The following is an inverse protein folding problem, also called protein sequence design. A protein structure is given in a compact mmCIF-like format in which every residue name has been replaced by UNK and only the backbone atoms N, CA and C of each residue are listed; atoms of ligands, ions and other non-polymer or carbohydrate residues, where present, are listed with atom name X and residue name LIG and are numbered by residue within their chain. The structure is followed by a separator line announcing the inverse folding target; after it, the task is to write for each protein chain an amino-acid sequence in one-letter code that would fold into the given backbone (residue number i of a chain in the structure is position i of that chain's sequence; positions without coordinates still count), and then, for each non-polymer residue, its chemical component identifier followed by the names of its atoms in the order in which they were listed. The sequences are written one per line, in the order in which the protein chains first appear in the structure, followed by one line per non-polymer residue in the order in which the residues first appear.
data_IF_028167090579
#
_entry.id   IF_028167090579
#
_cell.length_a   1.000
_cell.length_b   1.000
_cell.length_c   1.000
_cell.angle_alpha   90.00
_cell.angle_beta   90.00
_cell.angle_gamma   90.00
#
_symmetry.space_group_name_H-M   'P 1'
#
loop_
_entity.id
_entity.type
_entity.pdbx_description
1 polymer ?
#
# COMPACT_ATOMS: atom_id res chain seq x y z
N UNK A 1 -24.97 11.31 -14.19
CA UNK A 1 -24.06 11.90 -12.56
C UNK A 1 -23.32 12.61 -13.01
N UNK A 2 -22.98 13.32 -12.18
CA UNK A 2 -21.58 14.28 -11.98
C UNK A 2 -20.52 13.16 -11.11
N UNK A 3 -19.67 13.19 -11.51
CA UNK A 3 -18.42 12.06 -10.92
C UNK A 3 -18.26 13.78 -9.84
N UNK A 4 -18.37 13.65 -8.62
CA UNK A 4 -17.24 14.34 -7.79
C UNK A 4 -15.73 13.88 -7.69
N UNK A 5 -15.33 14.80 -8.25
CA UNK A 5 -13.77 14.94 -8.20
C UNK A 5 -13.20 14.56 -6.69
N UNK A 6 -12.66 13.05 -6.70
CA UNK A 6 -12.24 12.67 -5.17
C UNK A 6 -10.81 13.39 -5.08
N UNK A 7 -10.75 14.13 -4.25
CA UNK A 7 -9.53 14.97 -3.76
C UNK A 7 -8.85 14.12 -3.48
N UNK A 8 -7.51 13.77 -4.05
CA UNK A 8 -6.31 12.99 -3.93
C UNK A 8 -5.12 13.77 -2.92
N UNK A 9 -5.31 14.03 -1.74
CA UNK A 9 -4.39 14.86 -0.90
C UNK A 9 -3.82 14.09 0.04
N UNK A 10 -2.71 14.22 0.65
CA UNK A 10 -1.76 13.97 1.76
C UNK A 10 -2.10 12.68 2.84
N UNK A 11 -3.76 13.37 3.39
CA UNK A 11 -4.35 12.23 4.20
C UNK A 11 -4.98 11.28 3.96
N UNK A 12 -5.53 11.50 2.11
CA UNK A 12 -6.43 10.22 1.53
C UNK A 12 -4.89 9.50 1.39
N UNK A 13 -3.76 10.10 0.83
CA UNK A 13 -2.92 8.57 0.81
C UNK A 13 -1.99 8.22 1.44
N UNK A 14 -1.95 9.06 3.16
CA UNK A 14 -1.81 8.03 4.59
C UNK A 14 -2.96 7.10 4.74
N UNK A 15 -3.74 7.01 4.45
CA UNK A 15 -4.92 6.26 5.05
C UNK A 15 -4.92 5.04 3.89
N UNK A 16 -4.87 5.48 2.55
CA UNK A 16 -4.66 4.61 1.23
C UNK A 16 -3.80 3.63 1.89
N UNK A 17 -2.21 3.93 1.94
CA UNK A 17 -0.86 3.39 2.62
C UNK A 17 -1.82 2.23 3.79
N UNK A 18 -2.47 3.24 4.58
CA UNK A 18 -2.74 1.99 5.95
C UNK A 18 -3.57 0.87 5.28
N UNK A 19 -4.87 1.02 4.24
CA UNK A 19 -5.81 0.07 4.11
C UNK A 19 -5.19 -0.64 3.31
N UNK A 20 -4.36 -0.28 2.16
CA UNK A 20 -3.41 -1.15 1.41
C UNK A 20 -2.81 -2.53 1.53
N UNK A 21 -2.00 -2.00 2.71
CA UNK A 21 -1.41 -2.55 3.67
C UNK A 21 -2.07 -3.90 4.45
N UNK A 22 -3.03 -3.68 4.95
CA UNK A 22 -3.55 -4.40 5.77
C UNK A 22 -4.34 -5.37 4.80
N UNK A 23 -5.14 -4.88 3.91
CA UNK A 23 -5.78 -5.58 2.47
C UNK A 23 -4.30 -6.28 1.88
N UNK A 24 -3.11 -6.39 1.88
CA UNK A 24 -2.13 -7.34 1.01
C UNK A 24 -1.65 -8.25 2.24
N UNK A 25 -1.30 -7.20 3.28
CA UNK A 25 -1.53 -8.47 4.25
C UNK A 25 -2.20 -9.91 4.58
N UNK A 26 -3.43 -9.58 4.15
CA UNK A 26 -4.54 -10.69 3.91
C UNK A 26 -4.20 -11.66 3.09
N UNK A 27 -4.36 -10.82 2.19
CA UNK A 27 -4.26 -11.22 0.19
C UNK A 27 -2.67 -12.38 -0.57
N UNK A 28 -1.75 -11.60 0.60
CA UNK A 28 -0.35 -11.65 -0.01
C UNK A 28 -0.50 -13.12 -0.18
N UNK A 29 -0.63 -14.63 0.51
CA UNK A 29 -0.76 -15.76 -0.06
C UNK A 29 -1.35 -16.00 -1.03
N UNK A 30 -2.70 -15.75 -0.98
CA UNK A 30 -3.83 -15.88 -2.34
C UNK A 30 -2.89 -15.48 -3.63
N UNK A 31 -2.58 -14.18 -3.92
CA UNK A 31 -1.54 -13.68 -4.76
C UNK A 31 -0.49 -14.11 -4.98
N UNK A 32 0.07 -15.02 -4.13
CA UNK A 32 1.71 -15.82 -4.21
C UNK A 32 1.44 -16.74 -5.07
N UNK A 33 -0.36 -17.57 -4.90
CA UNK A 33 -0.89 -18.99 -5.61
C UNK A 33 -1.14 -18.33 -6.79
N UNK A 34 -1.28 -17.24 -7.37
CA UNK A 34 -2.00 -17.20 -8.38
C UNK A 34 -1.17 -16.57 -9.48
N UNK A 35 0.49 -16.74 -9.18
CA UNK A 35 1.96 -15.98 -9.93
C UNK A 35 1.82 -17.02 -10.66
N UNK A 36 1.86 -16.97 -11.91
CA UNK A 36 1.93 -18.49 -12.74
C UNK A 36 2.21 -18.38 -14.23
N UNK A 37 3.14 -17.47 -14.27
CA UNK A 37 4.27 -17.46 -15.22
C UNK A 37 5.76 -17.30 -15.44
N UNK A 38 6.73 -17.76 -16.28
CA UNK A 38 6.98 -18.80 -16.57
C UNK A 38 8.09 -19.99 -15.64
N UNK A 39 8.47 -19.12 -14.22
CA UNK A 39 8.63 -20.06 -13.46
C UNK A 39 7.71 -19.56 -12.05
N UNK A 40 6.77 -20.08 -11.00
CA UNK A 40 5.94 -19.34 -10.29
C UNK A 40 7.07 -19.45 -8.49
N UNK A 41 7.73 -18.17 -8.49
CA UNK A 41 8.60 -18.59 -8.22
C UNK A 41 7.82 -17.66 -6.23
N UNK A 42 6.54 -17.82 -6.67
CA UNK A 42 5.60 -17.57 -5.35
C UNK A 42 5.55 -16.37 -4.23
N UNK A 43 6.35 -15.55 -5.08
CA UNK A 43 6.70 -13.92 -3.57
C UNK A 43 6.22 -13.03 -4.31
N UNK A 44 4.84 -13.35 -5.14
CA UNK A 44 4.09 -11.70 -6.05
C UNK A 44 3.42 -10.72 -4.70
N UNK A 45 2.80 -11.55 -4.23
CA UNK A 45 1.60 -11.39 -2.87
C UNK A 45 3.03 -10.52 -1.87
N UNK A 46 3.67 -11.57 -1.54
CA UNK A 46 5.29 -11.17 -0.65
C UNK A 46 5.72 -9.45 -1.02
N UNK A 47 5.33 -9.54 -2.19
CA UNK A 47 6.82 -8.50 -2.69
C UNK A 47 5.82 -7.23 -2.91
N UNK A 48 4.27 -7.16 -3.30
CA UNK A 48 3.39 -6.62 -2.90
C UNK A 48 3.45 -5.88 -1.45
N UNK A 49 3.32 -7.07 -0.62
CA UNK A 49 2.97 -6.73 1.02
C UNK A 49 4.13 -5.65 1.26
N UNK A 50 5.69 -6.21 1.07
CA UNK A 50 6.84 -5.72 1.33
C UNK A 50 6.75 -3.98 0.81
N UNK A 51 6.69 -4.17 -0.39
CA UNK A 51 6.42 -2.84 -1.46
C UNK A 51 5.68 -1.86 -0.55
N UNK A 52 4.32 -2.10 0.24
CA UNK A 52 3.42 -1.34 0.51
C UNK A 52 4.00 -1.01 1.90
N UNK A 53 4.44 -1.87 2.97
CA UNK A 53 4.36 -2.04 3.94
C UNK A 53 5.70 -0.80 4.51
N UNK A 54 6.95 -0.40 3.31
CA UNK A 54 7.89 0.18 3.14
C UNK A 54 7.15 1.86 2.64
N UNK A 55 6.64 1.69 1.78
CA UNK A 55 5.71 3.41 1.46
C UNK A 55 4.59 3.82 2.65
N UNK A 56 4.56 2.71 3.21
CA UNK A 56 3.16 3.04 4.99
C UNK A 56 4.17 3.68 6.14
N UNK A 57 5.64 3.09 5.93
CA UNK A 57 6.61 3.66 7.16
C UNK A 57 7.13 5.13 6.37
N UNK A 58 7.13 5.12 4.92
CA UNK A 58 7.83 6.48 4.87
C UNK A 58 6.71 7.58 5.01
N UNK A 59 5.61 7.10 4.45
CA UNK A 59 4.24 8.31 4.60
C UNK A 59 4.03 8.75 6.44
N UNK A 60 4.30 7.55 6.99
CA UNK A 60 3.85 7.98 8.49
C UNK A 60 5.85 9.27 9.12
N UNK A 61 6.45 8.60 8.30
CA UNK A 61 7.60 9.20 8.70
C UNK A 61 7.88 10.44 8.09
N UNK A 62 6.77 10.81 6.99
CA UNK A 62 6.79 12.43 6.27
C UNK A 62 5.48 13.01 7.69
N UNK A 63 4.55 12.27 7.71
CA UNK A 63 3.66 13.24 8.80
C UNK A 63 4.25 13.47 10.07
N UNK A 64 5.58 12.79 10.92
CA UNK A 64 5.93 12.98 12.02
C UNK A 64 6.84 14.43 12.02
N UNK A 65 7.46 14.32 10.40
CA UNK A 65 7.92 15.31 10.35
C UNK A 65 7.48 17.11 9.89
N UNK A 66 6.54 16.71 9.57
CA UNK A 66 5.36 17.65 9.15
C UNK A 66 5.08 18.60 10.64
N UNK A 67 5.06 17.55 11.82
CA UNK A 67 4.05 17.46 13.19
C UNK A 67 5.06 18.04 14.04
N UNK A 68 6.85 18.19 13.70
CA UNK A 68 7.90 18.59 14.11
C UNK A 68 8.61 19.78 13.94
N UNK A 69 7.81 20.35 12.59
CA UNK A 69 8.69 21.29 12.00
C UNK A 69 7.50 22.68 12.00
N UNK A 70 6.19 22.24 12.35
CA UNK A 70 4.94 22.95 12.28
C UNK A 70 4.89 23.91 13.95
#
# INVERSE_FOLDING_TARGET
MAQVAQTFDAPAVRIWCGLALRALGRAREEIDAINVYPVADGDTGTNLYLTVESAAAAVEAVFAGHEAGG
#
